data_IF_002076659888
#
_entry.id   IF_002076659888
#
_cell.length_a   1.000
_cell.length_b   1.000
_cell.length_c   1.000
_cell.angle_alpha   90.00
_cell.angle_beta   90.00
_cell.angle_gamma   90.00
#
_symmetry.space_group_name_H-M   'P 1'
#
loop_
_entity.id
_entity.type
_entity.pdbx_description
1 polymer ?
#
# COMPACT_ATOMS: atom_id res chain seq x y z
N UNK A 1 -6.93 -2.20 -2.99
CA UNK A 1 -6.31 -1.70 -4.52
C UNK A 1 -7.91 -2.59 -5.32
N UNK A 2 -7.82 -3.72 -4.98
CA UNK A 2 -8.98 -4.68 -5.81
C UNK A 2 -10.83 -3.43 -5.48
N UNK A 3 -11.16 -3.38 -4.72
CA UNK A 3 -12.55 -2.32 -4.62
C UNK A 3 -12.22 -1.04 -5.35
N UNK A 4 -11.00 -0.18 -5.65
CA UNK A 4 -10.23 0.79 -6.70
C UNK A 4 -11.06 0.47 -7.76
N UNK A 5 -10.35 -0.96 -8.25
CA UNK A 5 -10.33 -1.46 -9.47
C UNK A 5 -11.63 -2.02 -10.05
N UNK A 6 -12.86 -2.15 -8.68
CA UNK A 6 -13.57 -2.50 -9.65
C UNK A 6 -14.84 -1.58 -9.64
N UNK A 7 -14.36 -0.45 -8.73
CA UNK A 7 -15.04 0.91 -9.02
C UNK A 7 -14.84 1.59 -10.72
N UNK A 8 -13.83 1.27 -10.71
CA UNK A 8 -13.27 2.13 -12.26
C UNK A 8 -13.52 1.17 -13.03
N UNK A 9 -14.40 -0.04 -13.08
CA UNK A 9 -14.54 -1.40 -14.27
C UNK A 9 -15.84 -1.76 -14.60
N UNK A 10 -16.53 -1.35 -13.27
CA UNK A 10 -18.06 -1.76 -13.42
C UNK A 10 -19.46 -0.31 -12.70
N UNK A 11 -18.98 0.37 -13.53
CA UNK A 11 -19.97 1.51 -13.40
C UNK A 11 -21.23 0.63 -14.10
N UNK A 12 -22.43 0.45 -12.81
CA UNK A 12 -23.76 0.01 -13.93
C UNK A 12 -24.51 0.82 -14.70
N UNK A 13 -24.33 0.59 -15.93
CA UNK A 13 -25.06 1.39 -16.85
C UNK A 13 -26.42 2.28 -16.51
N UNK A 14 -26.74 2.04 -15.19
CA UNK A 14 -28.34 2.57 -14.89
C UNK A 14 -28.33 3.17 -13.81
N UNK A 15 -26.85 3.48 -12.59
CA UNK A 15 -27.38 3.79 -11.45
C UNK A 15 -26.11 4.99 -11.48
N UNK A 16 -26.46 6.39 -11.10
CA UNK A 16 -25.65 7.30 -10.61
C UNK A 16 -25.09 7.11 -9.43
N UNK A 17 -23.72 6.41 -8.99
CA UNK A 17 -23.80 6.28 -7.70
C UNK A 17 -22.95 7.05 -7.12
N UNK A 18 -23.20 7.94 -6.48
CA UNK A 18 -22.32 9.72 -6.38
C UNK A 18 -20.93 9.50 -5.57
N UNK A 19 -21.27 7.86 -4.85
CA UNK A 19 -19.57 7.46 -4.24
C UNK A 19 -18.81 6.78 -5.26
N UNK A 20 -18.74 6.89 -6.87
CA UNK A 20 -17.95 6.11 -7.29
C UNK A 20 -16.73 7.18 -8.10
N UNK A 21 -15.51 6.97 -8.01
CA UNK A 21 -14.75 7.50 -8.22
C UNK A 21 -14.73 8.06 -9.83
N UNK A 22 -14.43 8.86 -10.77
CA UNK A 22 -14.46 9.40 -11.89
C UNK A 22 -13.25 8.72 -12.42
N UNK A 23 -12.98 8.07 -13.45
CA UNK A 23 -11.34 7.81 -14.52
C UNK A 23 -11.75 6.60 -14.61
N UNK A 24 -10.80 5.79 -15.61
CA UNK A 24 -10.19 4.38 -16.05
C UNK A 24 -9.42 3.54 -14.70
N UNK A 25 -10.19 2.33 -14.61
CA UNK A 25 -9.52 1.27 -13.99
C UNK A 25 -7.66 1.31 -14.06
N UNK A 26 -7.67 1.41 -15.80
CA UNK A 26 -6.39 1.52 -16.42
C UNK A 26 -5.18 2.81 -15.54
N UNK A 27 -6.12 3.39 -15.04
CA UNK A 27 -5.18 4.87 -14.59
C UNK A 27 -4.80 4.32 -12.93
N UNK A 28 -5.04 3.32 -12.38
CA UNK A 28 -4.95 2.83 -11.40
C UNK A 28 -3.64 2.28 -11.17
N UNK A 29 -3.51 2.31 -10.41
CA UNK A 29 -1.74 1.90 -9.87
C UNK A 29 -1.67 1.23 -8.85
N UNK A 30 -1.05 -0.03 -8.34
CA UNK A 30 -1.26 -1.25 -7.25
C UNK A 30 0.12 -1.49 -6.86
N UNK A 31 0.52 -1.64 -6.08
CA UNK A 31 2.12 -2.40 -5.45
C UNK A 31 1.64 -2.87 -4.37
N UNK A 32 1.52 -4.17 -4.53
CA UNK A 32 1.59 -5.61 -3.51
C UNK A 32 3.11 -5.53 -2.84
N UNK A 33 3.93 -4.47 -2.59
CA UNK A 33 5.03 -5.47 -2.95
C UNK A 33 5.63 -5.43 -1.15
N UNK A 34 4.50 -5.72 -0.05
CA UNK A 34 4.77 -5.51 1.21
C UNK A 34 6.09 -5.18 1.60
N UNK A 35 6.90 -3.90 1.41
CA UNK A 35 7.70 -3.38 1.94
C UNK A 35 7.91 -3.54 3.40
N UNK A 36 6.92 -3.42 4.37
CA UNK A 36 6.74 -3.67 5.91
C UNK A 36 7.51 -5.27 6.32
N UNK A 37 7.71 -6.31 5.18
CA UNK A 37 8.79 -7.37 5.80
C UNK A 37 9.65 -7.58 4.85
N UNK A 38 11.14 -8.18 5.82
CA UNK A 38 12.00 -8.59 4.88
C UNK A 38 12.62 -7.77 4.38
N UNK A 39 14.10 -8.30 3.08
CA UNK A 39 14.52 -7.24 3.18
C UNK A 39 14.40 -6.74 2.26
N UNK A 40 14.81 -4.58 2.42
CA UNK A 40 14.17 -3.95 1.30
C UNK A 40 15.41 -3.27 1.08
N UNK A 41 16.76 -3.51 0.91
CA UNK A 41 17.70 -3.45 0.59
C UNK A 41 18.20 -3.94 -1.03
N UNK A 42 17.37 -5.15 -1.08
CA UNK A 42 17.19 -6.25 -2.58
C UNK A 42 16.35 -5.74 -3.21
N UNK A 43 16.87 -6.11 -4.77
CA UNK A 43 15.54 -5.19 -5.60
C UNK A 43 14.39 -5.71 -5.38
N UNK A 44 13.46 -4.56 -5.15
CA UNK A 44 12.17 -4.81 -4.86
C UNK A 44 10.90 -5.94 -5.75
N UNK A 45 11.49 -5.64 -7.27
CA UNK A 45 10.80 -6.14 -8.35
C UNK A 45 11.53 -7.74 -8.66
N UNK A 46 12.65 -7.68 -7.95
CA UNK A 46 13.55 -8.62 -8.04
C UNK A 46 12.77 -9.84 -7.47
N UNK A 47 13.62 -11.71 -7.59
CA UNK A 47 13.35 -12.89 -7.47
C UNK A 47 12.97 -12.83 -5.48
N UNK A 48 13.86 -12.21 -5.27
CA UNK A 48 13.50 -12.15 -3.82
C UNK A 48 12.15 -12.00 -2.89
N UNK A 49 11.90 -10.49 -3.51
CA UNK A 49 10.77 -10.39 -2.86
C UNK A 49 9.87 -11.19 -3.61
N UNK A 50 9.69 -11.55 -5.01
CA UNK A 50 8.58 -12.58 -5.46
C UNK A 50 8.25 -13.67 -4.68
N UNK A 51 9.70 -14.37 -4.48
CA UNK A 51 9.92 -15.70 -2.84
C UNK A 51 9.16 -15.24 -2.41
N UNK A 52 9.40 -14.14 -1.41
CA UNK A 52 9.09 -13.76 -0.39
C UNK A 52 7.22 -13.33 0.28
N UNK A 53 6.70 -13.06 -0.98
CA UNK A 53 5.61 -12.80 -1.03
C UNK A 53 4.54 -13.82 -1.42
N UNK A 54 5.18 -14.41 -2.23
CA UNK A 54 4.45 -16.00 -2.69
C UNK A 54 4.61 -16.95 -1.11
N UNK A 55 5.51 -17.53 -0.62
CA UNK A 55 5.65 -17.47 0.87
C UNK A 55 4.68 -17.14 1.87
N UNK A 56 4.48 -16.08 1.29
CA UNK A 56 3.66 -15.37 2.68
C UNK A 56 1.94 -15.73 2.65
N UNK A 57 1.97 -15.68 0.80
CA UNK A 57 0.46 -16.09 0.20
C UNK A 57 0.52 -17.94 0.54
N UNK A 58 1.23 -18.13 1.04
CA UNK A 58 1.39 -19.75 0.60
C UNK A 58 1.15 -20.44 -0.69
N UNK A 59 1.79 -20.14 -1.23
CA UNK A 59 1.57 -20.12 -2.91
C UNK A 59 2.51 -20.93 -3.20
N UNK A 60 2.17 -22.02 -4.01
CA UNK A 60 3.28 -22.82 -4.63
C UNK A 60 4.01 -22.05 -5.63
N UNK A 61 5.37 -22.12 -5.69
CA UNK A 61 6.31 -22.42 -6.94
C UNK A 61 5.38 -22.54 -8.07
N UNK A 62 5.55 -21.67 -9.61
CA UNK A 62 4.77 -21.96 -10.61
C UNK A 62 3.44 -21.44 -10.65
N UNK A 63 2.69 -21.47 -9.90
CA UNK A 63 1.23 -20.70 -9.50
C UNK A 63 1.66 -18.95 -9.52
N UNK A 64 2.31 -18.59 -10.76
CA UNK A 64 1.97 -16.87 -10.41
C UNK A 64 0.74 -16.30 -10.32
N UNK A 65 0.43 -16.05 -9.63
CA UNK A 65 -0.72 -14.91 -9.39
C UNK A 65 -0.46 -13.80 -10.64
N UNK A 66 -1.22 -13.65 -11.64
CA UNK A 66 -1.37 -12.36 -12.23
C UNK A 66 -1.36 -10.97 -11.79
N UNK A 67 -1.47 -10.59 -10.54
CA UNK A 67 -1.28 -9.93 -9.34
C UNK A 67 0.08 -9.77 -9.43
N UNK A 68 0.97 -10.37 -8.88
CA UNK A 68 2.77 -10.09 -8.83
C UNK A 68 2.99 -9.72 -10.35
N UNK A 69 2.53 -10.22 -11.03
CA UNK A 69 2.71 -9.73 -12.76
C UNK A 69 2.76 -8.50 -12.81
N UNK A 70 1.45 -8.38 -13.21
CA UNK A 70 0.54 -6.57 -12.78
C UNK A 70 1.41 -5.80 -12.08
N UNK A 71 2.37 -6.44 -10.68
CA UNK A 71 3.00 -4.85 -10.43
C UNK A 71 3.79 -4.61 -11.04
N UNK A 72 4.75 -5.38 -11.47
CA UNK A 72 5.42 -5.67 -12.38
C UNK A 72 5.37 -3.94 -13.87
N UNK A 73 4.31 -4.62 -14.38
CA UNK A 73 3.86 -3.64 -15.28
C UNK A 73 3.50 -2.53 -14.83
N UNK A 74 2.82 -2.57 -13.68
CA UNK A 74 2.25 -1.21 -12.85
C UNK A 74 2.98 -0.51 -12.30
N UNK A 75 4.20 -0.65 -12.54
CA UNK A 75 5.74 0.16 -12.03
C UNK A 75 6.30 0.95 -13.75
N UNK A 76 6.04 -0.05 -14.67
CA UNK A 76 5.86 0.69 -15.84
C UNK A 76 5.24 1.66 -16.40
N UNK A 77 4.15 1.54 -16.05
CA UNK A 77 3.04 2.30 -16.08
C UNK A 77 2.88 3.29 -15.20
N UNK A 78 3.16 3.43 -13.97
CA UNK A 78 3.67 4.56 -13.33
C UNK A 78 4.98 5.92 -14.13
N UNK A 79 5.83 5.01 -14.60
CA UNK A 79 7.26 5.55 -15.09
C UNK A 79 6.33 6.77 -16.40
N UNK A 80 5.72 5.59 -17.35
CA UNK A 80 5.29 6.19 -18.28
C UNK A 80 4.09 7.64 -17.80
N UNK A 81 3.45 7.50 -17.24
CA UNK A 81 2.15 9.14 -16.53
C UNK A 81 3.75 9.78 -15.88
N UNK A 82 4.59 9.42 -14.84
CA UNK A 82 5.28 10.49 -14.87
C UNK A 82 6.14 11.22 -16.01
N UNK A 83 6.44 10.33 -17.18
CA UNK A 83 7.66 11.24 -17.87
C UNK A 83 6.13 12.16 -18.67
N UNK A 84 5.33 11.49 -18.90
CA UNK A 84 4.11 12.92 -19.42
C UNK A 84 3.62 13.50 -18.54
N UNK A 85 4.40 13.91 -17.60
CA UNK A 85 4.14 15.22 -16.51
C UNK A 85 2.78 14.99 -15.92
N UNK A 86 2.15 13.34 -16.02
CA UNK A 86 0.60 13.68 -15.14
C UNK A 86 0.49 14.06 -13.44
N UNK A 87 -0.57 14.49 -13.40
CA UNK A 87 -0.54 14.58 -11.72
C UNK A 87 -0.81 13.20 -10.97
N UNK A 88 -0.52 13.13 -10.16
CA UNK A 88 -0.29 11.60 -9.04
C UNK A 88 -1.24 11.89 -7.84
N UNK A 89 -2.38 10.94 -7.70
CA UNK A 89 -2.91 10.79 -6.80
C UNK A 89 -2.68 9.63 -5.91
N UNK A 90 -2.03 10.18 -4.73
CA UNK A 90 -1.68 8.79 -3.63
C UNK A 90 -3.07 8.35 -2.49
N UNK A 91 -3.05 7.43 -2.76
CA UNK A 91 -4.20 6.57 -1.21
C UNK A 91 -3.35 5.60 -0.78
N UNK A 92 -3.33 6.51 0.60
CA UNK A 92 -2.39 5.57 1.65
C UNK A 92 -3.33 5.49 3.02
N UNK A 93 -2.62 4.65 4.24
CA UNK A 93 -3.28 4.38 5.44
C UNK A 93 -1.99 4.40 6.35
N UNK A 94 -2.54 4.35 7.46
CA UNK A 94 -1.32 3.99 8.96
C UNK A 94 -0.88 2.50 8.96
N UNK A 95 -1.58 1.58 7.88
CA UNK A 95 -0.55 0.45 7.92
C UNK A 95 0.73 0.01 7.87
N UNK A 96 1.64 -0.48 8.12
CA UNK A 96 2.49 -0.16 8.18
C UNK A 96 2.86 -0.77 6.69
N UNK A 97 3.10 -1.68 5.94
CA UNK A 97 2.67 -2.01 4.33
C UNK A 97 2.58 -0.70 3.41
N UNK A 98 1.32 -0.07 4.01
CA UNK A 98 1.41 1.44 3.23
C UNK A 98 1.91 2.32 3.38
N UNK A 99 2.14 2.79 4.39
CA UNK A 99 3.72 3.62 4.99
C UNK A 99 4.93 3.31 4.18
N UNK A 100 5.49 2.36 4.39
CA UNK A 100 6.62 2.01 3.47
C UNK A 100 6.36 1.94 1.83
N UNK A 101 5.07 1.36 1.19
CA UNK A 101 4.80 1.69 -0.09
C UNK A 101 4.49 3.59 -0.60
N UNK A 102 4.48 4.34 0.83
CA UNK A 102 4.53 5.56 0.59
C UNK A 102 6.06 5.93 0.38
N UNK A 103 6.15 5.48 1.46
CA UNK A 103 7.78 6.31 1.80
C UNK A 103 8.92 5.75 0.08
N UNK A 104 8.94 4.65 -0.20
CA UNK A 104 9.11 4.08 -1.42
C UNK A 104 8.89 4.63 -2.26
N UNK A 105 7.63 5.26 -2.68
CA UNK A 105 7.05 5.80 -3.85
C UNK A 105 7.41 7.19 -3.94
N UNK A 106 7.62 7.78 -3.09
CA UNK A 106 8.42 9.28 -2.47
C UNK A 106 10.02 9.63 -2.75
N UNK A 107 10.35 8.02 -2.65
CA UNK A 107 11.89 8.07 -2.88
C UNK A 107 11.79 8.13 -4.72
N UNK A 108 11.17 7.24 -5.52
CA UNK A 108 11.12 7.48 -6.86
C UNK A 108 10.47 8.93 -7.10
N UNK A 109 9.37 9.62 -6.91
CA UNK A 109 8.93 10.59 -7.08
C UNK A 109 10.10 11.74 -7.12
N UNK A 110 10.66 12.03 -6.11
CA UNK A 110 12.05 12.49 -5.71
C UNK A 110 12.83 13.01 -6.76
N UNK A 111 12.08 12.54 -8.14
CA UNK A 111 13.29 12.70 -9.39
C UNK A 111 12.47 13.23 -10.02
N UNK A 112 10.98 13.40 -9.64
CA UNK A 112 10.60 14.07 -11.23
C UNK A 112 9.36 15.32 -9.78
N UNK A 113 8.76 16.18 -11.05
CA UNK A 113 8.15 17.48 -10.82
C UNK A 113 6.91 17.77 -11.06
N UNK A 114 6.22 16.64 -11.13
CA UNK A 114 4.84 16.07 -11.20
C UNK A 114 4.18 16.23 -10.21
N UNK A 115 2.93 17.19 -9.98
CA UNK A 115 2.06 17.42 -8.78
C UNK A 115 1.64 16.17 -8.12
N UNK A 116 1.76 15.98 -7.15
CA UNK A 116 1.46 15.01 -6.13
C UNK A 116 0.55 15.64 -5.46
N UNK A 117 -0.80 14.41 -4.93
CA UNK A 117 -1.52 14.35 -4.49
C UNK A 117 -1.44 13.13 -3.31
N UNK A 118 -2.40 13.35 -1.91
CA UNK A 118 -1.94 12.34 -1.08
C UNK A 118 -3.47 12.30 -1.23
N UNK A 119 -4.14 11.43 -0.27
CA UNK A 119 -5.33 11.39 0.56
C UNK A 119 -4.84 9.59 1.58
N UNK A 120 -5.07 10.44 2.61
CA UNK A 120 -4.53 9.77 4.19
C UNK A 120 -6.05 8.99 3.68
N UNK A 121 -6.07 7.69 4.45
CA UNK A 121 -7.26 6.75 5.17
C UNK A 121 -7.55 7.31 6.49
N UNK A 122 -8.57 7.98 7.17
CA UNK A 122 -8.96 8.60 8.67
C UNK A 122 -8.96 7.22 9.24
N UNK A 123 -8.75 7.08 10.41
CA UNK A 123 -8.46 5.84 11.36
C UNK A 123 -10.01 5.98 11.71
N UNK A 124 -11.11 6.60 11.28
CA UNK A 124 -12.62 6.34 11.85
C UNK A 124 -13.39 7.10 10.99
N UNK A 125 -14.46 6.89 10.12
CA UNK A 125 -15.53 7.45 9.68
C UNK A 125 -16.86 7.93 10.61
N UNK A 126 -17.82 8.72 10.09
CA UNK A 126 -19.18 7.94 11.08
C UNK A 126 -19.94 8.76 10.23
N UNK A 127 -20.39 7.56 10.11
CA UNK A 127 -21.60 6.95 9.42
C UNK A 127 -23.00 7.73 10.36
N UNK A 128 -23.47 9.00 10.22
CA UNK A 128 -24.65 8.88 10.87
C UNK A 128 -24.49 8.80 12.38
N UNK A 129 -25.21 7.70 13.10
CA UNK A 129 -24.73 7.08 14.73
C UNK A 129 -24.08 6.18 14.70
N UNK A 130 -23.43 5.71 13.64
CA UNK A 130 -21.86 4.62 13.63
C UNK A 130 -21.03 5.33 13.57
N UNK A 131 -19.72 4.85 14.13
CA UNK A 131 -18.43 5.22 14.24
C UNK A 131 -17.87 3.93 13.34
N UNK A 132 -17.17 3.52 12.43
CA UNK A 132 -16.84 2.92 11.52
C UNK A 132 -15.19 2.95 11.65
N UNK A 133 -14.23 2.42 12.25
CA UNK A 133 -12.94 2.40 12.10
C UNK A 133 -12.24 1.21 10.90
N UNK A 134 -11.56 1.81 9.77
CA UNK A 134 -10.57 1.15 9.23
C UNK A 134 -9.17 1.01 9.01
N UNK A 135 -8.54 -0.08 8.91
CA UNK A 135 -7.10 -0.28 9.23
C UNK A 135 -6.41 0.53 7.56
N UNK A 136 -7.20 -0.49 6.30
CA UNK A 136 -6.54 -0.15 5.58
C UNK A 136 -7.56 0.31 4.16
N UNK A 137 -7.24 0.13 3.49
CA UNK A 137 -8.26 1.01 1.83
C UNK A 137 -9.40 -0.30 1.61
N UNK A 138 -8.55 -1.71 1.60
CA UNK A 138 -8.96 -2.71 1.21
C UNK A 138 -10.54 -3.01 2.02
N UNK A 139 -10.80 -2.43 3.48
CA UNK A 139 -11.97 -2.02 4.71
C UNK A 139 -13.22 -1.46 3.68
N UNK A 140 -12.16 -0.66 3.13
CA UNK A 140 -13.37 0.55 2.40
C UNK A 140 -14.72 0.30 0.93
N UNK A 141 -15.45 0.23 0.97
CA UNK A 141 -16.20 -0.05 0.13
C UNK A 141 -16.34 0.74 -1.16
N UNK A 142 -16.40 -0.13 -2.29
CA UNK A 142 -16.01 1.29 -3.34
C UNK A 142 -16.87 2.33 -3.67
N UNK A 143 -17.75 2.14 -3.02
CA UNK A 143 -18.95 3.02 -3.55
C UNK A 143 -18.70 4.44 -2.46
N UNK A 144 -17.75 4.46 -1.51
CA UNK A 144 -17.08 5.40 -0.31
C UNK A 144 -16.09 6.40 -0.87
N UNK A 145 -15.54 6.09 -1.34
CA UNK A 145 -14.03 6.06 -2.29
C UNK A 145 -14.03 7.92 -2.17
N UNK A 146 -14.80 7.97 -3.23
CA UNK A 146 -15.16 9.84 -3.63
C UNK A 146 -15.58 10.26 -2.34
N UNK A 147 -15.87 9.74 -1.41
CA UNK A 147 -16.34 10.54 -0.28
C UNK A 147 -14.93 11.30 0.41
N UNK A 148 -13.47 10.38 0.26
CA UNK A 148 -12.52 11.20 0.62
C UNK A 148 -11.89 11.69 0.22
N UNK A 149 -12.16 12.27 -1.13
CA UNK A 149 -11.89 12.91 -2.04
C UNK A 149 -11.43 15.05 -1.42
N UNK A 150 -12.51 14.75 -0.44
CA UNK A 150 -12.40 15.90 0.54
C UNK A 150 -11.17 16.36 1.27
N UNK A 151 -10.83 14.94 1.31
CA UNK A 151 -9.13 14.86 2.18
C UNK A 151 -7.82 14.86 1.50
N UNK A 152 -8.49 15.12 -0.28
CA UNK A 152 -6.79 15.06 -0.52
C UNK A 152 -6.22 16.28 -0.76
N UNK A 153 -4.84 16.29 -0.47
CA UNK A 153 -4.04 17.46 -0.54
C UNK A 153 -3.07 17.67 -1.42
N UNK A 154 -2.51 18.69 -1.70
CA UNK A 154 -1.02 18.72 -2.38
C UNK A 154 -0.07 18.61 -1.55
N UNK A 155 0.78 17.80 -1.93
CA UNK A 155 2.06 17.49 -1.83
C UNK A 155 3.52 18.60 -1.96
N UNK A 156 4.12 19.55 -0.72
CA UNK A 156 5.57 19.57 -1.42
C UNK A 156 6.36 19.07 -1.80
N UNK A 157 7.49 19.08 -2.47
CA UNK A 157 8.51 19.10 -2.44
C UNK A 157 9.41 18.80 -1.64
N UNK A 158 9.49 19.68 -0.41
CA UNK A 158 9.97 19.28 0.67
C UNK A 158 9.95 17.93 1.32
N UNK A 159 8.27 17.96 1.62
CA UNK A 159 7.74 16.84 2.20
C UNK A 159 7.72 15.27 1.62
N UNK A 160 7.86 15.27 0.28
CA UNK A 160 8.55 14.44 -0.89
C UNK A 160 9.71 13.71 -0.11
N UNK A 161 10.73 15.02 -0.46
CA UNK A 161 12.14 14.35 0.42
C UNK A 161 12.42 14.27 1.64
N UNK A 162 11.53 14.48 2.54
CA UNK A 162 10.94 14.10 3.84
C UNK A 162 10.83 12.88 3.73
N UNK A 163 9.80 12.32 3.04
CA UNK A 163 9.11 10.74 2.85
C UNK A 163 10.30 9.78 2.30
N UNK A 164 11.32 10.16 1.41
CA UNK A 164 12.22 9.72 0.49
C UNK A 164 13.51 9.50 1.50
N UNK A 165 13.54 10.35 2.23
CA UNK A 165 14.50 10.35 3.47
C UNK A 165 14.46 8.98 4.57
N UNK A 166 12.99 9.30 5.02
CA UNK A 166 12.54 8.36 5.75
C UNK A 166 12.94 7.04 5.11
N UNK A 167 12.29 6.84 4.18
CA UNK A 167 12.52 5.19 2.82
C UNK A 167 14.01 5.10 3.12
N UNK A 168 14.65 5.59 2.86
CA UNK A 168 16.14 5.74 3.26
C UNK A 168 16.87 5.30 4.33
N UNK A 169 16.44 6.23 5.54
CA UNK A 169 16.53 5.30 6.99
C UNK A 169 16.05 3.79 7.43
N UNK A 170 14.93 3.57 6.31
CA UNK A 170 14.43 2.11 6.63
C UNK A 170 15.40 1.27 5.89
N UNK A 171 15.76 1.80 4.79
CA UNK A 171 16.88 0.47 4.08
C UNK A 171 18.20 0.51 4.81
N UNK A 172 18.53 1.66 5.48
CA UNK A 172 19.81 0.96 6.46
C UNK A 172 19.23 0.85 7.13
N UNK A 173 18.32 0.55 8.24
CA UNK A 173 18.29 -0.41 9.17
C UNK A 173 18.17 -1.58 8.82
N UNK A 174 17.16 -1.77 7.57
CA UNK A 174 16.99 -3.10 6.86
C UNK A 174 16.20 -4.02 7.67
N UNK A 175 15.73 -3.85 8.90
CA UNK A 175 14.89 -4.86 10.01
C UNK A 175 14.13 -5.76 9.51
N UNK A 176 14.16 -6.85 9.55
CA UNK A 176 12.98 -8.07 8.70
C UNK A 176 11.35 -7.74 8.93
N UNK A 177 11.03 -6.61 10.50
CA UNK A 177 10.01 -6.76 10.47
C UNK A 177 9.77 -5.05 10.79
N UNK A 178 8.74 -4.06 9.83
CA UNK A 178 8.91 -2.60 10.35
C UNK A 178 6.74 -2.60 10.71
N UNK A 179 7.50 -1.24 11.91
CA UNK A 179 5.86 -1.74 12.70
C UNK A 179 5.57 0.02 12.84
N UNK A 180 4.69 0.38 12.90
CA UNK A 180 3.70 2.05 12.97
C UNK A 180 4.26 1.68 14.71
N UNK A 181 5.06 2.70 15.65
CA UNK A 181 4.87 2.71 16.55
C UNK A 181 4.57 4.55 17.36
N UNK A 182 3.59 5.24 17.95
CA UNK A 182 3.52 6.42 18.12
C UNK A 182 3.70 6.99 16.57
N UNK A 183 2.78 6.81 15.37
CA UNK A 183 2.91 7.74 14.42
C UNK A 183 4.49 7.75 13.35
N UNK A 184 5.52 6.63 13.85
CA UNK A 184 6.64 6.80 13.15
C UNK A 184 6.45 5.17 12.94
N UNK A 185 7.71 4.87 11.61
CA UNK A 185 7.95 3.60 11.07
C UNK A 185 9.12 3.50 11.85
N UNK A 186 9.28 1.95 12.42
CA UNK A 186 10.59 1.80 12.98
C UNK A 186 10.55 -0.04 12.52
N UNK A 187 11.90 -0.07 12.44
CA UNK A 187 12.57 -1.80 12.68
C UNK A 187 12.46 -2.03 14.00
N UNK A 188 11.83 -3.21 13.87
CA UNK A 188 11.57 -4.27 14.67
C UNK A 188 12.45 -5.63 14.82
N UNK A 189 13.49 -5.56 16.25
CA UNK A 189 14.38 -6.40 15.92
C UNK A 189 13.66 -8.03 16.23
N UNK A 190 14.80 -9.07 15.55
CA UNK A 190 14.67 -9.90 15.19
C UNK A 190 14.20 -10.92 16.46
N UNK A 191 14.95 -10.79 17.45
CA UNK A 191 14.46 -10.76 19.05
C UNK A 191 12.99 -10.81 19.44
N UNK A 192 11.71 -10.14 19.13
CA UNK A 192 10.90 -9.93 19.25
C UNK A 192 10.05 -10.86 18.19
N UNK A 193 10.36 -11.76 16.94
CA UNK A 193 10.05 -12.56 15.98
C UNK A 193 10.81 -13.49 16.20
N UNK A 194 10.43 -14.81 16.29
CA UNK A 194 11.02 -16.23 16.29
C UNK A 194 9.66 -16.58 14.71
N UNK A 195 10.01 -15.91 13.36
CA UNK A 195 9.35 -16.25 12.69
C UNK A 195 8.82 -17.83 11.97
N UNK A 196 10.43 -18.64 12.22
CA UNK A 196 10.53 -19.87 12.01
C UNK A 196 9.44 -20.20 12.79
N UNK A 197 9.69 -20.53 14.32
CA UNK A 197 8.65 -21.37 15.12
C UNK A 197 7.02 -21.16 14.86
N UNK A 198 6.91 -19.27 14.90
CA UNK A 198 5.46 -19.19 14.79
C UNK A 198 4.64 -19.30 13.36
N UNK A 199 5.26 -19.66 12.66
CA UNK A 199 4.59 -20.20 11.43
C UNK A 199 3.99 -21.85 11.47
N UNK A 200 5.09 -22.08 12.33
CA UNK A 200 4.49 -24.15 12.17
C UNK A 200 3.45 -23.88 13.37
N UNK A 201 3.46 -23.37 14.08
CA UNK A 201 2.70 -23.63 15.34
C UNK A 201 0.76 -22.57 15.17
N UNK A 202 0.36 -23.56 14.88
CA UNK A 202 -1.21 -23.09 14.67
C UNK A 202 -1.45 -21.95 16.17
N UNK A 203 -1.07 -21.31 16.76
CA UNK A 203 -0.91 -20.75 17.79
C UNK A 203 -2.29 -19.58 17.52
N UNK A 204 -3.49 -19.72 17.52
CA UNK A 204 -4.71 -18.86 17.75
C UNK A 204 -4.09 -17.30 18.30
N UNK A 205 -3.20 -17.04 18.96
CA UNK A 205 -2.62 -15.71 19.26
C UNK A 205 -2.33 -15.35 18.29
N UNK A 206 -0.92 -15.97 17.15
CA UNK A 206 -1.01 -15.36 15.71
C UNK A 206 -1.55 -15.07 15.12
N UNK A 207 -2.87 -16.32 15.07
CA UNK A 207 -3.65 -15.86 14.07
C UNK A 207 -4.30 -14.20 14.16
N UNK A 208 -4.83 -13.64 15.16
CA UNK A 208 -4.89 -12.43 15.70
C UNK A 208 -4.00 -11.17 15.31
N UNK A 209 -2.56 -11.76 15.52
CA UNK A 209 -1.79 -10.89 14.80
C UNK A 209 -1.39 -10.79 13.06
N UNK A 210 -1.61 -11.71 13.06
CA UNK A 210 -1.47 -12.07 11.27
C UNK A 210 -2.96 -11.50 10.54
N UNK A 211 -3.65 -11.40 11.35
CA UNK A 211 -5.01 -10.83 11.12
C UNK A 211 -4.87 -9.18 10.90
N UNK A 212 -4.14 -8.64 12.43
CA UNK A 212 -3.59 -6.53 11.88
C UNK A 212 -2.65 -6.60 10.99
N UNK A 213 -2.17 -7.68 9.94
CA UNK A 213 -1.49 -7.47 8.98
C UNK A 213 -2.47 -8.27 7.53
N UNK A 214 -3.53 -8.78 7.70
CA UNK A 214 -4.08 -9.88 6.64
C UNK A 214 -5.66 -9.24 6.17
N UNK A 215 -6.11 -8.18 7.08
CA UNK A 215 -7.54 -7.38 7.09
C UNK A 215 -6.92 -5.68 5.98
#
# INVERSE_FOLDING_TARGET
PTSVFIAGKKKPPEKEHSGWLEGSADDVVCFGYRLDIGNIQKDIEGHYRKNLIFSLLNMKMGEETQDYADSFMQMQQLKIYLEAGESIRIWYSDAPYSRCGLYHLCNILNCYENEIRLIKLPEYVVHGKTIVFYKNWGEVAAEEFAGFLSGERIVSKEEIRMYASLWNELVEDNSPLRAMVNGKMIGVPEDFYDFKQDYNKTDKRMQVNWRYYRT
#
